data_IF_331747004489
#
_entry.id   IF_331747004489
#
_cell.length_a   1.000
_cell.length_b   1.000
_cell.length_c   1.000
_cell.angle_alpha   90.00
_cell.angle_beta   90.00
_cell.angle_gamma   90.00
#
_symmetry.space_group_name_H-M   'P 1'
#
loop_
_entity.id
_entity.type
_entity.pdbx_description
1 polymer ?
#
# COMPACT_ATOMS: atom_id res chain seq x y z
N UNK A 1 -34.15 19.03 -9.53
CA UNK A 1 -33.51 18.01 -9.24
C UNK A 1 -33.41 16.63 -9.70
N UNK A 2 -32.30 16.44 -10.14
CA UNK A 2 -32.29 15.13 -11.03
C UNK A 2 -32.21 13.74 -10.25
N UNK A 3 -33.57 13.34 -10.43
CA UNK A 3 -33.49 11.97 -10.22
C UNK A 3 -33.09 10.61 -11.04
N UNK A 4 -32.29 10.88 -12.13
CA UNK A 4 -31.31 10.59 -12.49
C UNK A 4 -30.04 9.72 -12.11
N UNK A 5 -29.64 11.10 -11.07
CA UNK A 5 -28.17 10.94 -10.20
C UNK A 5 -28.21 9.42 -9.45
N UNK A 6 -28.87 9.54 -8.41
CA UNK A 6 -29.74 8.10 -7.56
C UNK A 6 -29.67 7.17 -8.33
N UNK A 7 -30.36 6.77 -9.89
CA UNK A 7 -30.63 5.96 -10.33
C UNK A 7 -29.02 5.56 -10.93
N UNK A 8 -28.22 6.23 -11.36
CA UNK A 8 -26.22 6.09 -11.32
C UNK A 8 -25.58 5.16 -10.23
N UNK A 9 -26.36 4.88 -9.19
CA UNK A 9 -25.76 4.89 -7.40
C UNK A 9 -25.27 3.59 -7.87
N UNK A 10 -24.78 2.62 -7.58
CA UNK A 10 -24.50 1.61 -6.96
C UNK A 10 -24.96 1.09 -5.45
N UNK A 11 -26.31 1.09 -5.27
CA UNK A 11 -26.82 0.74 -3.97
C UNK A 11 -26.63 -0.21 -3.42
N UNK A 12 -25.86 -1.44 -4.23
CA UNK A 12 -25.01 -2.89 -3.25
C UNK A 12 -23.90 -1.87 -2.59
N UNK A 13 -22.99 -1.48 -3.58
CA UNK A 13 -21.56 -1.28 -3.15
C UNK A 13 -21.70 -0.40 -1.83
N UNK A 14 -22.58 0.61 -1.71
CA UNK A 14 -23.04 1.69 -0.66
C UNK A 14 -23.94 0.50 0.37
N UNK A 15 -24.58 -0.50 0.08
CA UNK A 15 -25.25 -1.27 0.84
C UNK A 15 -23.78 -1.89 2.02
N UNK A 16 -23.03 -2.52 0.83
CA UNK A 16 -21.83 -3.32 1.64
C UNK A 16 -20.77 -2.42 2.20
N UNK A 17 -20.59 -0.95 1.91
CA UNK A 17 -20.03 -0.19 2.49
C UNK A 17 -20.64 0.10 3.85
N UNK A 18 -21.74 -0.01 4.10
CA UNK A 18 -22.24 0.89 5.17
C UNK A 18 -22.15 -0.47 6.34
N UNK A 19 -22.58 -1.67 6.49
CA UNK A 19 -22.40 -3.37 6.50
C UNK A 19 -20.91 -3.39 7.34
N UNK A 20 -19.83 -2.84 6.09
CA UNK A 20 -18.64 -3.06 6.80
C UNK A 20 -17.90 -2.00 7.99
N UNK A 21 -18.72 -0.63 7.56
CA UNK A 21 -18.08 0.33 8.72
C UNK A 21 -19.15 -0.19 9.73
N UNK A 22 -20.10 -0.53 9.77
CA UNK A 22 -20.96 -0.85 10.78
C UNK A 22 -19.86 -2.31 11.54
N UNK A 23 -19.66 -2.99 10.98
CA UNK A 23 -19.06 -4.01 11.82
C UNK A 23 -18.28 -3.99 12.18
N UNK A 24 -17.05 -2.94 11.52
CA UNK A 24 -15.79 -2.39 11.65
C UNK A 24 -16.26 -1.81 13.02
N UNK A 25 -17.12 -0.85 13.26
CA UNK A 25 -17.37 -0.11 14.66
C UNK A 25 -17.68 -1.03 15.80
N UNK A 26 -18.32 -2.36 15.78
CA UNK A 26 -18.81 -2.84 16.41
C UNK A 26 -17.78 -3.36 17.09
N UNK A 27 -16.83 -3.78 16.38
CA UNK A 27 -15.35 -4.68 16.69
C UNK A 27 -14.65 -3.58 17.61
N UNK A 28 -14.88 -2.35 17.16
CA UNK A 28 -13.90 -1.37 17.52
C UNK A 28 -14.13 -1.02 19.19
N UNK A 29 -15.64 -1.51 19.17
CA UNK A 29 -16.58 -1.25 20.65
C UNK A 29 -16.32 -2.29 21.32
N UNK A 30 -16.17 -3.37 21.10
CA UNK A 30 -15.75 -4.75 21.47
C UNK A 30 -14.54 -4.82 22.79
N UNK A 31 -13.74 -4.16 21.21
CA UNK A 31 -12.10 -4.67 22.03
C UNK A 31 -11.74 -3.08 23.47
N UNK A 32 -12.89 -2.20 22.94
CA UNK A 32 -12.72 -0.79 24.10
C UNK A 32 -13.05 -1.41 25.21
N UNK A 33 -14.38 -1.62 25.08
CA UNK A 33 -15.45 -2.39 26.56
C UNK A 33 -14.69 -2.54 27.83
N UNK A 34 -14.71 -2.29 28.45
CA UNK A 34 -14.11 -2.85 29.75
C UNK A 34 -14.94 -2.58 31.21
N UNK A 35 -16.08 -2.70 31.30
CA UNK A 35 -17.46 -2.88 31.77
C UNK A 35 -18.32 -1.84 32.00
N UNK A 36 -17.78 -0.57 31.26
CA UNK A 36 -18.30 0.92 31.78
C UNK A 36 -18.58 1.04 30.43
N UNK A 37 -19.94 1.95 30.02
CA UNK A 37 -20.69 2.31 28.73
C UNK A 37 -20.03 3.14 28.30
N UNK A 38 -18.94 3.27 27.01
CA UNK A 38 -18.59 4.11 26.31
C UNK A 38 -19.42 5.34 25.83
N UNK A 39 -19.86 6.31 25.49
CA UNK A 39 -20.10 6.94 24.88
C UNK A 39 -19.86 7.24 23.39
N UNK A 40 -20.15 7.22 22.42
CA UNK A 40 -20.60 6.86 20.81
C UNK A 40 -20.27 7.86 20.35
N UNK A 41 -20.47 9.08 21.21
CA UNK A 41 -20.37 10.50 20.21
C UNK A 41 -19.16 11.10 21.03
N UNK A 42 -18.57 10.95 22.15
CA UNK A 42 -17.25 11.11 23.05
C UNK A 42 -16.12 11.33 22.54
N UNK A 43 -15.53 12.63 22.06
CA UNK A 43 -14.67 12.51 20.68
C UNK A 43 -13.25 12.27 21.75
N UNK A 44 -13.01 12.13 23.27
CA UNK A 44 -11.85 11.70 23.93
C UNK A 44 -11.67 9.93 23.97
N UNK A 45 -12.75 9.46 23.33
CA UNK A 45 -12.67 8.07 23.19
C UNK A 45 -12.63 7.49 21.64
N UNK A 46 -11.61 6.33 21.39
CA UNK A 46 -11.33 6.06 20.39
C UNK A 46 -12.54 5.79 19.15
N UNK A 47 -13.30 5.20 19.71
CA UNK A 47 -14.94 4.81 19.43
C UNK A 47 -15.78 5.80 18.50
N UNK A 48 -15.71 6.94 19.89
CA UNK A 48 -15.97 8.56 19.41
C UNK A 48 -15.60 9.32 18.49
N UNK A 49 -14.46 9.06 18.20
CA UNK A 49 -13.58 9.41 16.92
C UNK A 49 -13.72 9.28 15.92
N UNK A 50 -13.92 7.26 15.43
CA UNK A 50 -14.21 6.91 14.84
C UNK A 50 -15.83 7.37 14.47
N UNK A 51 -16.37 7.37 14.77
CA UNK A 51 -17.95 7.66 14.82
C UNK A 51 -18.07 8.97 13.74
N UNK A 52 -17.29 10.47 14.75
CA UNK A 52 -17.52 11.43 14.44
C UNK A 52 -16.68 11.06 12.93
N UNK A 53 -15.57 11.03 12.23
CA UNK A 53 -14.59 10.65 11.27
C UNK A 53 -15.86 10.02 10.22
N UNK A 54 -16.66 9.22 11.15
CA UNK A 54 -18.17 8.24 9.69
C UNK A 54 -18.41 9.05 9.10
N UNK A 55 -19.57 10.34 10.37
CA UNK A 55 -20.24 11.21 10.12
C UNK A 55 -19.47 12.59 8.87
N UNK A 56 -18.39 12.80 9.25
CA UNK A 56 -17.56 13.78 8.44
C UNK A 56 -17.36 13.30 7.27
N UNK A 57 -17.34 11.87 6.92
CA UNK A 57 -16.92 11.22 5.81
C UNK A 57 -18.50 11.09 4.87
N UNK A 58 -19.61 10.82 5.41
CA UNK A 58 -20.60 10.65 4.78
C UNK A 58 -21.07 12.33 4.33
N UNK A 59 -20.85 13.23 5.31
CA UNK A 59 -21.51 15.14 4.61
C UNK A 59 -20.31 14.80 3.81
N UNK A 60 -19.47 14.74 3.40
CA UNK A 60 -18.63 14.96 2.35
C UNK A 60 -18.31 14.15 1.19
N UNK A 61 -18.94 13.40 1.40
CA UNK A 61 -19.09 12.39 0.29
C UNK A 61 -20.61 12.77 -0.39
N UNK A 62 -21.43 13.16 0.09
CA UNK A 62 -22.42 13.92 -0.60
C UNK A 62 -22.54 14.80 -1.90
N UNK A 63 -21.58 15.99 -1.46
CA UNK A 63 -21.48 17.10 -2.61
C UNK A 63 -20.43 15.91 -3.39
N UNK A 64 -19.51 15.28 -3.22
CA UNK A 64 -18.60 14.34 -4.36
C UNK A 64 -19.83 13.93 -5.25
N UNK A 65 -20.68 12.98 -4.92
CA UNK A 65 -21.96 12.54 -5.99
C UNK A 65 -22.13 14.08 -6.67
N UNK A 66 -22.61 14.97 -6.86
CA UNK A 66 -22.98 16.15 -7.26
C UNK A 66 -21.84 17.15 -8.35
N UNK A 67 -20.96 17.07 -7.48
CA UNK A 67 -19.61 17.58 -8.70
C UNK A 67 -18.87 16.65 -9.95
N UNK A 68 -19.15 17.54 -10.64
CA UNK A 68 -18.91 16.90 -12.14
C UNK A 68 -17.25 16.49 -12.51
N UNK A 69 -17.40 15.73 -13.05
CA UNK A 69 -15.98 14.97 -13.58
C UNK A 69 -14.91 16.20 -13.89
N UNK A 70 -15.58 16.93 -14.68
CA UNK A 70 -14.22 17.94 -15.36
C UNK A 70 -13.90 19.04 -14.28
N UNK A 71 -14.67 19.32 -13.20
CA UNK A 71 -13.70 20.00 -11.84
C UNK A 71 -12.74 19.55 -11.40
N UNK A 72 -12.46 18.23 -11.54
CA UNK A 72 -11.94 17.18 -11.22
C UNK A 72 -10.23 17.25 -11.63
N UNK A 73 -10.76 17.02 -13.24
CA UNK A 73 -9.59 17.29 -14.50
C UNK A 73 -8.78 18.63 -14.07
N UNK A 74 -9.59 19.70 -13.81
CA UNK A 74 -8.90 21.26 -13.91
C UNK A 74 -8.38 21.19 -12.25
N UNK A 75 -8.73 20.40 -11.63
CA UNK A 75 -7.93 20.78 -10.25
C UNK A 75 -6.63 19.42 -9.88
N UNK A 76 -6.61 18.18 -10.92
CA UNK A 76 -6.02 17.38 -10.75
C UNK A 76 -4.39 17.93 -10.27
N UNK A 77 -3.93 18.44 -11.49
CA UNK A 77 -2.40 19.40 -11.51
C UNK A 77 -1.99 20.26 -10.10
N UNK A 78 -2.93 21.13 -9.44
CA UNK A 78 -3.00 21.92 -8.46
C UNK A 78 -2.88 21.14 -7.21
N UNK A 79 -3.76 19.82 -7.11
CA UNK A 79 -4.16 19.11 -5.72
C UNK A 79 -3.04 18.43 -6.18
N UNK A 80 -2.09 17.70 -7.17
CA UNK A 80 -1.04 16.81 -7.23
C UNK A 80 0.31 18.14 -6.88
N UNK A 81 0.59 19.50 -7.03
CA UNK A 81 1.42 20.00 -6.49
C UNK A 81 1.27 20.48 -4.90
N UNK A 82 0.11 20.78 -4.33
CA UNK A 82 -0.09 20.87 -3.15
C UNK A 82 0.43 19.34 -2.40
N UNK A 83 0.46 18.56 -2.80
CA UNK A 83 0.60 17.26 -2.29
C UNK A 83 2.34 16.82 -1.95
N UNK A 84 2.93 17.04 -3.51
CA UNK A 84 4.29 17.48 -3.42
C UNK A 84 4.80 18.53 -2.52
N UNK A 85 4.26 19.31 -2.74
CA UNK A 85 4.91 20.68 -1.49
C UNK A 85 4.75 20.24 -0.25
N UNK A 86 3.13 19.54 0.33
CA UNK A 86 2.87 19.14 1.65
C UNK A 86 3.95 17.95 2.16
N UNK A 87 4.85 16.67 1.16
CA UNK A 87 5.18 15.82 1.25
C UNK A 87 7.00 16.46 1.78
N UNK A 88 7.25 17.02 0.81
CA UNK A 88 8.33 18.54 0.87
C UNK A 88 8.72 18.72 2.41
N UNK A 89 7.23 19.64 2.94
CA UNK A 89 7.20 19.96 4.04
C UNK A 89 7.17 19.21 5.54
N UNK A 90 7.31 17.57 4.80
CA UNK A 90 7.09 17.13 5.95
C UNK A 90 9.11 16.73 6.29
N UNK A 91 9.58 16.71 5.58
CA UNK A 91 10.92 17.22 6.05
C UNK A 91 11.20 18.10 7.19
N UNK A 92 10.55 19.13 7.34
CA UNK A 92 10.58 20.04 8.08
C UNK A 92 9.96 20.30 9.48
N UNK A 93 8.64 20.03 9.23
CA UNK A 93 7.59 20.33 9.86
C UNK A 93 6.88 18.68 10.61
N UNK A 94 7.28 17.74 9.88
CA UNK A 94 7.26 16.22 10.56
C UNK A 94 7.47 15.65 11.48
N UNK A 95 6.81 15.14 12.47
CA UNK A 95 6.75 14.25 13.17
C UNK A 95 6.82 13.32 13.01
N UNK A 96 7.69 12.30 14.14
CA UNK A 96 7.99 10.85 13.95
C UNK A 96 7.23 10.22 14.64
N UNK A 97 6.51 8.88 14.08
CA UNK A 97 5.79 7.91 14.50
C UNK A 97 6.25 7.02 13.96
N UNK A 98 6.27 6.11 15.39
CA UNK A 98 7.28 4.71 14.56
C UNK A 98 8.09 4.16 13.58
N UNK A 99 8.97 5.44 14.18
CA UNK A 99 10.09 5.39 12.96
C UNK A 99 10.03 6.29 11.76
N UNK A 100 9.44 6.45 10.92
CA UNK A 100 8.65 7.32 10.10
C UNK A 100 8.12 8.79 10.19
N UNK A 101 8.85 9.43 9.52
CA UNK A 101 8.29 10.84 9.53
C UNK A 101 7.74 11.70 8.44
N UNK A 102 6.33 11.09 9.11
CA UNK A 102 5.50 11.46 8.04
C UNK A 102 3.92 12.00 7.94
N UNK A 103 3.91 12.15 9.21
CA UNK A 103 2.99 13.33 9.84
C UNK A 103 3.06 14.36 10.43
N UNK A 104 2.59 15.33 9.77
CA UNK A 104 1.40 16.57 10.96
C UNK A 104 0.71 16.87 11.56
N UNK A 105 1.16 16.88 13.07
CA UNK A 105 0.20 17.33 14.25
C UNK A 105 -0.07 18.66 14.27
N UNK A 106 -1.71 18.84 14.24
CA UNK A 106 -2.31 20.06 14.56
C UNK A 106 -3.05 20.13 15.86
N UNK A 107 -1.97 19.46 16.86
CA UNK A 107 -2.71 19.75 18.29
C UNK A 107 -4.00 18.38 18.31
N UNK A 108 -3.37 17.00 18.02
CA UNK A 108 -4.61 16.02 18.65
C UNK A 108 -5.17 15.24 17.21
N UNK A 109 -4.87 16.17 15.87
CA UNK A 109 -5.35 15.67 14.96
C UNK A 109 -4.23 15.62 13.96
N UNK A 110 -4.21 14.73 14.01
CA UNK A 110 -2.67 13.99 13.09
C UNK A 110 -3.26 13.77 11.51
N UNK A 111 -2.24 14.58 10.22
CA UNK A 111 -2.51 14.25 9.08
C UNK A 111 -1.48 13.71 8.19
N UNK A 112 -1.75 12.56 7.58
CA UNK A 112 -0.72 11.97 6.96
C UNK A 112 -0.90 12.40 5.31
N UNK A 113 -0.07 13.11 4.85
CA UNK A 113 0.30 13.80 3.51
C UNK A 113 0.11 12.10 2.17
N UNK A 114 0.89 11.54 2.36
CA UNK A 114 0.42 10.73 1.61
C UNK A 114 -0.44 9.66 1.72
N UNK A 115 -1.55 9.80 2.30
CA UNK A 115 -3.05 9.35 2.25
C UNK A 115 -3.60 10.08 1.15
N UNK A 116 -3.61 11.22 1.37
CA UNK A 116 -4.14 12.22 0.10
C UNK A 116 -3.69 12.31 -1.59
N UNK A 117 -1.85 12.07 -1.36
CA UNK A 117 -1.08 11.92 -2.54
C UNK A 117 -1.86 10.94 -3.09
N UNK A 118 -2.14 9.88 -2.96
CA UNK A 118 -2.62 8.32 -3.46
C UNK A 118 -3.99 9.01 -4.73
N UNK A 119 -4.59 10.19 -3.94
CA UNK A 119 -5.98 10.16 -4.59
C UNK A 119 -5.46 11.36 -5.52
N UNK A 120 -4.62 12.45 -5.10
CA UNK A 120 -4.13 13.47 -6.35
C UNK A 120 -3.20 12.58 -7.81
N UNK A 121 -2.51 11.54 -7.17
CA UNK A 121 -1.71 10.91 -8.16
C UNK A 121 -2.72 10.16 -8.81
N UNK A 122 -3.80 9.52 -8.34
CA UNK A 122 -5.20 8.75 -9.16
C UNK A 122 -5.47 9.67 -10.11
N UNK A 123 -6.17 10.93 -9.66
CA UNK A 123 -6.77 12.09 -10.52
C UNK A 123 -5.54 12.73 -11.41
N UNK A 124 -4.86 12.73 -11.50
CA UNK A 124 -3.42 13.29 -12.08
C UNK A 124 -3.15 12.60 -13.52
N UNK A 125 -2.96 11.08 -12.82
CA UNK A 125 -3.00 10.19 -14.16
C UNK A 125 -4.19 10.19 -14.92
N UNK A 126 -5.47 9.80 -13.86
CA UNK A 126 -7.25 9.83 -15.08
C UNK A 126 -7.00 10.92 -16.03
N UNK A 127 -6.62 12.06 -15.30
CA UNK A 127 -6.39 13.30 -16.37
C UNK A 127 -4.93 13.06 -17.68
N UNK A 128 -3.88 12.65 -17.22
CA UNK A 128 -3.41 12.50 -18.48
C UNK A 128 -4.15 11.62 -19.47
N UNK A 129 -4.52 10.53 -19.21
CA UNK A 129 -5.01 9.21 -20.08
C UNK A 129 -6.49 9.52 -20.58
N UNK A 130 -7.34 10.47 -19.70
CA UNK A 130 -8.23 11.25 -21.05
C UNK A 130 -7.98 12.02 -21.84
N UNK A 131 -6.85 12.24 -22.18
CA UNK A 131 -6.55 12.92 -23.49
C UNK A 131 -6.47 12.24 -24.62
N UNK A 132 -7.48 12.89 -25.66
CA UNK A 132 -7.40 12.42 -27.12
C UNK A 132 -5.72 11.15 -28.09
N UNK A 133 -4.94 12.24 -27.31
CA UNK A 133 -3.53 11.51 -28.06
C UNK A 133 -2.88 10.94 -27.03
N UNK A 134 -3.61 10.41 -25.65
CA UNK A 134 -2.80 9.60 -24.77
C UNK A 134 -2.53 7.76 -25.16
N UNK A 135 -1.45 8.16 -25.55
CA UNK A 135 -1.35 6.87 -25.83
C UNK A 135 0.01 6.64 -25.18
N UNK A 136 -0.04 5.23 -24.19
CA UNK A 136 1.10 4.82 -23.05
C UNK A 136 2.36 4.58 -23.99
N UNK A 137 1.98 4.02 -25.33
CA UNK A 137 3.25 3.68 -26.38
C UNK A 137 3.69 4.85 -26.73
N UNK A 138 3.32 6.54 -26.27
CA UNK A 138 4.19 7.74 -26.85
C UNK A 138 5.44 7.63 -25.59
N UNK A 139 6.62 7.61 -25.79
CA UNK A 139 7.80 8.19 -25.02
C UNK A 139 6.86 9.27 -24.10
N UNK A 140 6.56 9.70 -23.90
CA UNK A 140 6.17 11.19 -23.59
C UNK A 140 5.29 10.81 -22.30
N UNK A 141 4.25 9.93 -22.78
CA UNK A 141 2.97 9.82 -22.12
C UNK A 141 3.36 8.73 -20.66
N UNK A 142 4.61 7.80 -21.30
CA UNK A 142 4.98 7.34 -20.84
C UNK A 142 5.80 7.69 -19.51
N UNK A 143 6.75 8.66 -19.99
CA UNK A 143 7.95 9.21 -19.27
C UNK A 143 6.92 9.93 -18.23
N UNK A 144 5.75 10.57 -18.38
CA UNK A 144 5.16 11.50 -17.43
C UNK A 144 4.14 10.50 -16.75
N UNK A 145 3.76 9.52 -17.22
CA UNK A 145 3.04 8.78 -16.21
C UNK A 145 3.68 8.07 -15.02
N UNK A 146 5.11 8.02 -15.36
CA UNK A 146 5.96 6.83 -14.31
C UNK A 146 6.74 8.27 -13.48
N UNK A 147 7.00 9.38 -14.26
CA UNK A 147 7.61 10.28 -12.99
C UNK A 147 6.09 11.03 -12.25
N UNK A 148 4.86 11.17 -12.02
CA UNK A 148 4.10 11.49 -11.73
C UNK A 148 3.84 10.40 -10.50
N UNK A 149 4.17 8.98 -10.62
CA UNK A 149 4.03 8.04 -9.40
C UNK A 149 5.47 7.99 -8.75
N UNK A 150 6.49 7.91 -9.59
CA UNK A 150 7.73 8.17 -8.93
C UNK A 150 8.21 9.14 -7.75
N UNK A 151 7.84 10.49 -8.19
CA UNK A 151 8.12 11.34 -7.29
C UNK A 151 7.40 11.65 -5.80
N UNK A 152 6.14 10.79 -5.71
CA UNK A 152 5.54 10.88 -4.60
C UNK A 152 6.06 9.73 -3.65
N UNK A 153 6.52 8.77 -4.54
CA UNK A 153 6.95 7.33 -4.09
C UNK A 153 8.31 7.73 -3.23
N UNK A 154 9.19 8.23 -4.18
CA UNK A 154 10.57 8.27 -4.02
C UNK A 154 10.68 9.48 -2.40
N UNK A 155 9.63 10.47 -2.30
CA UNK A 155 10.13 11.31 -1.37
C UNK A 155 9.51 10.93 0.43
N UNK A 156 8.17 9.72 0.00
CA UNK A 156 7.86 8.86 1.06
C UNK A 156 8.66 8.41 1.19
N UNK A 157 9.64 7.57 0.75
CA UNK A 157 10.77 6.67 0.89
C UNK A 157 11.58 6.99 1.81
N UNK A 158 12.24 8.61 1.51
CA UNK A 158 12.74 9.50 2.06
C UNK A 158 12.26 9.71 3.49
N UNK A 159 11.21 9.77 3.84
CA UNK A 159 10.29 9.79 5.10
C UNK A 159 10.86 8.47 5.81
N UNK A 160 11.58 7.52 5.71
CA UNK A 160 11.02 6.16 6.23
C UNK A 160 9.85 5.76 6.28
N UNK A 161 8.87 6.01 5.35
CA UNK A 161 7.80 4.78 4.95
C UNK A 161 7.55 4.55 3.94
N UNK A 162 8.23 3.17 3.63
CA UNK A 162 7.98 2.16 2.44
C UNK A 162 6.99 1.37 1.81
N UNK A 163 6.19 1.60 3.45
CA UNK A 163 4.56 0.50 3.51
C UNK A 163 3.82 1.83 2.41
N UNK A 164 3.98 3.24 2.97
CA UNK A 164 2.80 3.86 1.97
C UNK A 164 3.22 4.32 0.71
N UNK A 165 4.55 3.85 0.14
CA UNK A 165 5.31 4.21 -1.10
C UNK A 165 4.63 2.99 -1.85
N UNK A 166 4.81 1.48 -1.49
CA UNK A 166 4.24 0.72 -2.50
C UNK A 166 3.10 0.67 -2.73
N UNK A 167 2.28 1.22 -1.87
CA UNK A 167 0.93 1.75 -2.39
C UNK A 167 0.69 2.10 -3.82
N UNK A 168 1.80 2.69 -3.92
CA UNK A 168 1.60 3.63 -5.80
C UNK A 168 2.07 2.62 -6.90
N UNK A 169 2.55 1.23 -6.18
CA UNK A 169 3.01 -0.02 -7.45
C UNK A 169 1.42 -0.28 -7.82
N UNK A 170 0.66 0.14 -6.91
CA UNK A 170 -0.75 -0.99 -7.82
C UNK A 170 -0.93 -0.01 -9.07
N UNK A 171 -0.93 0.97 -9.03
CA UNK A 171 -1.02 1.73 -10.37
C UNK A 171 -0.32 1.25 -11.87
N UNK A 172 0.32 0.00 -11.42
CA UNK A 172 0.75 -0.78 -12.78
C UNK A 172 -0.44 -1.36 -13.38
N UNK A 173 -1.11 -2.14 -12.22
CA UNK A 173 -2.44 -2.57 -13.36
C UNK A 173 -3.12 -1.78 -13.87
N UNK A 174 -3.27 -0.66 -13.55
CA UNK A 174 -3.74 1.21 -14.23
C UNK A 174 -3.13 1.17 -15.78
N UNK A 175 -1.58 1.44 -15.76
CA UNK A 175 -0.75 1.03 -16.66
C UNK A 175 -0.25 -0.21 -18.05
N UNK A 176 -1.07 -1.33 -17.16
CA UNK A 176 -1.53 -2.27 -18.21
C UNK A 176 -2.70 -1.95 -19.11
N UNK A 177 -3.80 -1.58 -18.22
CA UNK A 177 -5.09 -1.81 -18.35
C UNK A 177 -5.42 -1.17 -19.88
N UNK A 178 -4.57 0.77 -19.46
CA UNK A 178 -4.96 1.63 -20.34
C UNK A 178 -3.62 1.44 -21.62
N UNK A 179 -3.28 0.33 -22.10
CA UNK A 179 -3.05 -0.25 -23.20
C UNK A 179 -0.82 -0.15 -22.86
N UNK A 180 -0.62 -0.15 -21.79
CA UNK A 180 1.15 -0.09 -21.53
C UNK A 180 1.24 -1.15 -21.55
N UNK A 181 2.84 -1.63 -21.62
CA UNK A 181 3.33 -2.73 -22.37
C UNK A 181 3.33 -3.70 -20.70
N UNK A 182 3.22 -4.97 -21.25
CA UNK A 182 2.71 -6.23 -20.29
C UNK A 182 4.04 -6.80 -20.02
N UNK A 183 5.41 -6.30 -20.38
CA UNK A 183 6.42 -6.58 -19.93
C UNK A 183 7.42 -5.93 -18.27
N UNK A 184 6.54 -4.72 -18.65
CA UNK A 184 6.63 -4.02 -17.40
C UNK A 184 6.17 -4.73 -16.17
N UNK A 185 4.97 -5.22 -16.05
CA UNK A 185 4.52 -6.37 -14.69
C UNK A 185 5.68 -7.92 -14.88
N UNK A 186 5.59 -7.85 -16.01
CA UNK A 186 6.73 -9.02 -15.76
C UNK A 186 8.31 -9.09 -15.12
N UNK A 187 8.69 -7.72 -15.38
CA UNK A 187 9.72 -6.89 -14.99
C UNK A 187 9.38 -6.83 -13.43
N UNK A 188 8.42 -6.21 -12.90
CA UNK A 188 8.17 -5.65 -11.00
C UNK A 188 7.85 -7.27 -10.86
N UNK A 189 7.16 -8.46 -11.22
CA UNK A 189 6.96 -9.83 -10.84
C UNK A 189 8.69 -10.39 -10.75
N UNK A 190 9.28 -10.00 -11.36
CA UNK A 190 10.61 -10.87 -11.40
C UNK A 190 11.83 -10.30 -10.38
N UNK A 191 11.28 -9.29 -10.47
CA UNK A 191 12.33 -7.94 -9.22
C UNK A 191 11.70 -8.50 -8.32
N UNK A 192 10.49 -8.71 -7.97
CA UNK A 192 10.02 -8.90 -6.79
C UNK A 192 10.59 -10.23 -6.40
N UNK A 193 10.17 -11.21 -6.53
CA UNK A 193 10.69 -12.25 -6.94
C UNK A 193 12.07 -12.88 -6.76
N UNK A 194 13.19 -12.38 -7.01
CA UNK A 194 14.40 -12.14 -6.94
C UNK A 194 14.98 -11.43 -6.13
N UNK A 195 14.14 -10.61 -5.49
CA UNK A 195 14.33 -9.76 -3.96
C UNK A 195 14.01 -11.08 -2.97
N UNK A 196 13.04 -11.84 -3.00
CA UNK A 196 12.42 -12.37 -2.29
C UNK A 196 13.75 -13.67 -1.91
N UNK A 197 13.92 -13.66 -2.94
CA UNK A 197 15.19 -15.49 -3.11
C UNK A 197 15.97 -15.00 -2.66
N UNK A 198 16.66 -13.56 -2.95
CA UNK A 198 18.09 -12.72 -2.36
C UNK A 198 17.89 -13.15 -0.61
N UNK A 199 16.64 -12.47 -0.61
CA UNK A 199 16.87 -12.53 0.85
C UNK A 199 16.71 -14.04 1.85
N UNK A 200 16.36 -14.72 1.07
CA UNK A 200 15.62 -15.51 1.72
C UNK A 200 17.27 -17.13 1.47
N UNK A 201 18.13 -16.93 0.43
CA UNK A 201 19.19 -17.71 -0.05
C UNK A 201 19.82 -17.23 -0.41
N UNK A 202 20.75 -15.81 0.50
CA UNK A 202 21.97 -15.41 -0.28
C UNK A 202 22.01 -14.79 -1.73
N UNK A 203 22.52 -13.97 -2.00
CA UNK A 203 22.54 -13.62 -3.75
C UNK A 203 23.23 -15.05 -4.20
N UNK A 204 24.33 -14.83 -4.15
CA UNK A 204 24.82 -15.87 -4.83
C UNK A 204 24.10 -17.16 -5.30
N UNK A 205 22.84 -17.50 -4.67
CA UNK A 205 22.36 -18.85 -5.06
C UNK A 205 20.93 -18.36 -6.33
N UNK A 206 20.33 -17.18 -6.06
CA UNK A 206 19.67 -16.71 -7.15
C UNK A 206 20.06 -16.01 -8.06
N UNK A 207 21.28 -15.50 -8.35
CA UNK A 207 22.55 -15.18 -9.59
C UNK A 207 22.63 -17.30 -10.43
N UNK A 208 23.03 -18.04 -9.65
CA UNK A 208 22.85 -18.76 -9.78
C UNK A 208 21.81 -19.48 -10.52
N UNK A 209 20.58 -19.28 -9.96
CA UNK A 209 19.60 -20.07 -10.63
C UNK A 209 19.17 -18.91 -11.95
N UNK A 210 19.50 -18.02 -11.93
CA UNK A 210 19.17 -16.75 -12.90
C UNK A 210 19.60 -17.08 -13.96
N UNK A 211 21.22 -17.50 -14.08
CA UNK A 211 22.14 -18.08 -15.04
C UNK A 211 21.42 -19.32 -15.88
N UNK A 212 21.46 -20.27 -14.92
CA UNK A 212 20.98 -21.59 -15.43
C UNK A 212 19.73 -21.14 -16.20
N UNK A 213 18.79 -20.81 -15.62
CA UNK A 213 17.72 -20.17 -16.72
C UNK A 213 17.40 -19.52 -17.86
N UNK A 214 18.58 -18.44 -17.61
CA UNK A 214 18.77 -17.74 -19.61
C UNK A 214 19.63 -18.50 -19.70
N UNK A 215 20.51 -19.55 -19.83
CA UNK A 215 21.09 -20.52 -20.26
C UNK A 215 20.20 -21.65 -21.34
N UNK A 216 19.55 -21.78 -20.59
CA UNK A 216 17.93 -23.03 -21.57
C UNK A 216 17.60 -21.93 -21.91
N UNK A 217 16.91 -20.84 -21.93
CA UNK A 217 16.14 -19.94 -22.65
C UNK A 217 17.24 -19.72 -23.76
N UNK A 218 18.61 -19.18 -23.50
CA UNK A 218 19.69 -18.96 -25.21
C UNK A 218 19.59 -20.26 -26.09
N UNK A 219 19.44 -21.81 -25.00
CA UNK A 219 19.65 -22.84 -26.13
C UNK A 219 17.95 -23.34 -26.72
N UNK A 220 17.33 -22.68 -26.11
CA UNK A 220 15.78 -23.41 -26.66
C UNK A 220 15.61 -22.31 -27.91
N UNK A 221 15.79 -20.70 -27.90
CA UNK A 221 15.61 -20.15 -28.79
C UNK A 221 16.23 -19.71 -29.84
N UNK A 222 18.15 -20.51 -29.75
CA UNK A 222 18.80 -20.61 -30.82
C UNK A 222 18.00 -21.75 -31.49
N UNK A 223 17.91 -22.83 -31.03
CA UNK A 223 17.29 -23.72 -31.96
C UNK A 223 16.34 -23.67 -32.74
N UNK A 224 15.49 -22.20 -32.17
CA UNK A 224 14.36 -21.48 -33.35
C UNK A 224 14.93 -20.88 -34.26
N UNK A 225 15.61 -20.15 -33.69
CA UNK A 225 16.08 -18.56 -34.82
C UNK A 225 17.54 -18.42 -34.70
N UNK A 226 18.01 -18.28 -36.04
CA UNK A 226 19.06 -18.01 -35.99
C UNK A 226 19.70 -16.52 -35.96
N UNK A 227 18.75 -15.39 -35.59
CA UNK A 227 18.92 -14.21 -35.69
C UNK A 227 18.83 -13.66 -34.35
N UNK A 228 19.79 -14.06 -33.34
CA UNK A 228 19.29 -13.74 -31.26
C UNK A 228 20.83 -13.01 -31.42
N UNK A 229 20.09 -11.74 -30.52
CA UNK A 229 21.21 -10.96 -30.09
C UNK A 229 21.61 -11.10 -28.94
N UNK A 230 23.11 -12.45 -28.76
CA UNK A 230 23.67 -12.68 -27.61
C UNK A 230 24.08 -11.51 -26.27
N UNK A 231 23.78 -10.43 -26.94
CA UNK A 231 24.26 -9.18 -25.99
C UNK A 231 23.05 -8.64 -25.47
N UNK A 232 22.05 -8.83 -25.73
CA UNK A 232 20.70 -8.70 -24.54
C UNK A 232 20.65 -9.99 -23.66
N UNK A 233 21.08 -10.97 -23.76
CA UNK A 233 20.90 -11.94 -22.93
C UNK A 233 21.83 -11.99 -21.91
N UNK A 234 23.11 -10.97 -21.98
CA UNK A 234 23.94 -11.03 -20.68
C UNK A 234 23.26 -9.49 -20.41
N UNK A 235 24.01 -8.45 -20.81
CA UNK A 235 22.45 -7.52 -20.62
C UNK A 235 21.33 -7.70 -19.22
N UNK A 236 20.79 -8.41 -19.24
CA UNK A 236 20.11 -9.41 -18.62
C UNK A 236 20.33 -9.75 -17.35
N UNK A 237 21.27 -10.93 -17.75
CA UNK A 237 22.14 -11.44 -16.62
C UNK A 237 22.64 -11.00 -15.93
N UNK A 238 23.54 -9.78 -16.00
CA UNK A 238 24.40 -8.87 -15.55
C UNK A 238 23.11 -7.57 -15.10
N UNK A 239 22.36 -7.36 -15.36
CA UNK A 239 21.19 -6.77 -14.81
C UNK A 239 20.55 -7.34 -13.51
N UNK A 240 20.01 -8.83 -13.52
CA UNK A 240 19.51 -9.51 -12.53
C UNK A 240 20.62 -9.89 -11.89
N UNK A 241 21.82 -10.60 -11.76
CA UNK A 241 22.47 -10.36 -10.97
C UNK A 241 23.30 -8.85 -9.91
N UNK A 242 23.24 -7.78 -10.65
CA UNK A 242 23.41 -6.65 -9.83
C UNK A 242 22.27 -5.81 -9.21
N UNK A 243 21.12 -6.31 -9.75
CA UNK A 243 20.02 -6.57 -8.75
C UNK A 243 20.09 -7.25 -7.63
N UNK A 244 20.24 -8.33 -7.43
CA UNK A 244 20.27 -9.05 -6.45
C UNK A 244 21.74 -8.70 -5.35
N UNK A 245 22.77 -8.66 -6.20
CA UNK A 245 23.56 -8.09 -5.15
C UNK A 245 23.42 -6.38 -4.66
N UNK A 246 22.40 -5.73 -5.01
CA UNK A 246 21.89 -4.40 -4.46
C UNK A 246 21.12 -4.51 -3.82
N UNK A 247 20.28 -5.72 -3.70
CA UNK A 247 18.99 -6.05 -2.94
C UNK A 247 19.69 -6.46 -1.64
N UNK A 248 20.90 -7.06 -1.74
CA UNK A 248 21.51 -7.57 -0.26
C UNK A 248 22.03 -6.54 0.23
N UNK A 249 23.15 -5.55 -0.45
CA UNK A 249 23.63 -4.72 0.10
C UNK A 249 22.74 -3.61 0.88
N UNK A 250 21.78 -3.06 0.35
CA UNK A 250 20.33 -2.41 0.32
C UNK A 250 19.43 -2.50 1.66
N UNK A 251 19.26 -4.13 2.33
CA UNK A 251 18.89 -4.57 3.09
C UNK A 251 19.60 -4.72 4.34
N UNK A 252 20.96 -5.15 3.92
CA UNK A 252 21.93 -5.20 5.16
C UNK A 252 22.51 -4.08 5.56
N UNK A 253 22.59 -3.29 4.58
CA UNK A 253 23.45 -1.99 4.88
C UNK A 253 22.57 -0.65 5.16
N UNK A 254 21.64 -0.57 4.85
CA UNK A 254 20.61 0.67 4.32
C UNK A 254 19.74 0.48 4.90
N UNK A 255 18.87 -0.53 5.41
CA UNK A 255 18.07 -0.65 6.07
C UNK A 255 17.95 -0.60 7.44
N UNK A 256 17.03 -0.17 8.29
CA UNK A 256 16.95 -0.19 9.49
C UNK A 256 16.37 -1.19 10.34
N UNK A 257 17.36 -1.71 11.63
CA UNK A 257 16.74 -3.18 12.22
C UNK A 257 15.69 -3.48 11.99
N UNK A 258 14.92 -2.41 12.46
CA UNK A 258 13.16 -2.66 12.79
C UNK A 258 12.24 -3.26 11.11
N UNK A 259 13.11 -2.41 10.14
CA UNK A 259 12.53 -2.76 8.40
C UNK A 259 12.77 -4.26 8.62
N UNK A 260 14.22 -4.97 8.30
CA UNK A 260 14.69 -6.13 8.43
C UNK A 260 14.34 -6.97 9.46
N UNK A 261 13.36 -6.69 10.27
CA UNK A 261 12.86 -7.48 11.01
C UNK A 261 11.55 -7.90 10.92
N UNK A 262 11.00 -6.82 10.53
CA UNK A 262 9.22 -6.94 9.69
C UNK A 262 8.98 -7.98 8.95
N UNK A 263 10.57 -7.72 7.72
CA UNK A 263 10.60 -8.28 6.70
C UNK A 263 10.88 -9.99 6.71
N UNK A 264 12.10 -10.32 7.90
CA UNK A 264 12.24 -10.95 8.15
C UNK A 264 10.94 -12.18 8.87
N UNK A 265 10.22 -11.55 9.98
CA UNK A 265 8.99 -11.99 10.29
C UNK A 265 8.11 -12.92 9.69
N UNK A 266 8.00 -11.95 8.31
CA UNK A 266 6.92 -11.82 7.36
C UNK A 266 7.38 -13.42 6.83
N UNK A 267 8.47 -13.53 6.32
CA UNK A 267 9.39 -14.38 5.69
C UNK A 267 9.46 -15.72 6.79
N UNK A 268 9.34 -15.85 7.56
CA UNK A 268 9.42 -16.45 9.04
C UNK A 268 10.88 -17.20 9.24
N UNK A 269 11.88 -16.07 8.83
CA UNK A 269 13.04 -16.34 9.42
C UNK A 269 13.91 -16.31 10.39
N UNK A 270 12.82 -15.64 11.29
CA UNK A 270 12.96 -14.94 12.57
C UNK A 270 11.64 -15.49 13.40
N UNK A 271 11.79 -16.19 14.53
CA UNK A 271 10.34 -16.61 15.16
C UNK A 271 10.67 -15.58 16.49
N UNK A 272 10.26 -14.41 16.35
CA UNK A 272 10.34 -13.64 17.62
C UNK A 272 8.37 -13.61 18.75
N UNK A 273 8.68 -15.00 19.38
CA UNK A 273 7.08 -14.71 19.95
C UNK A 273 7.01 -13.85 21.17
N UNK A 274 8.21 -13.04 21.47
CA UNK A 274 7.83 -12.56 22.61
C UNK A 274 8.17 -10.39 21.86
N UNK A 275 9.23 -10.14 21.35
CA UNK A 275 9.33 -9.02 20.31
C UNK A 275 8.72 -8.39 19.47
N UNK A 276 8.87 -7.88 18.17
CA UNK A 276 8.47 -7.45 17.35
C UNK A 276 7.37 -8.66 16.18
N UNK A 277 7.56 -9.82 16.50
CA UNK A 277 6.64 -10.69 16.23
C UNK A 277 5.32 -11.04 17.50
N UNK A 278 5.05 -10.76 18.58
CA UNK A 278 4.20 -10.87 19.76
C UNK A 278 2.90 -10.26 18.75
N UNK A 279 2.48 -8.83 18.39
CA UNK A 279 1.61 -8.62 18.15
C UNK A 279 0.65 -9.93 17.25
N UNK A 280 1.53 -10.05 15.92
CA UNK A 280 0.92 -11.13 14.88
C UNK A 280 0.58 -12.42 15.27
N UNK A 281 1.65 -12.89 16.52
CA UNK A 281 1.21 -14.02 16.91
C UNK A 281 -0.11 -14.22 17.85
N UNK A 282 0.13 -13.44 19.10
CA UNK A 282 -1.08 -13.22 19.86
C UNK A 282 -2.73 -12.81 18.77
N UNK A 283 -2.41 -12.10 17.75
CA UNK A 283 -3.46 -12.45 16.92
C UNK A 283 -3.92 -13.60 16.04
N UNK A 284 -3.00 -14.52 15.50
CA UNK A 284 -3.22 -15.64 15.15
C UNK A 284 -3.50 -16.41 16.44
N UNK A 285 -3.18 -16.31 17.65
CA UNK A 285 -4.07 -17.83 18.82
C UNK A 285 -5.48 -16.72 19.09
N UNK A 286 -5.71 -15.28 18.49
CA UNK A 286 -6.98 -14.64 18.74
C UNK A 286 -8.05 -15.77 17.62
N UNK A 287 -7.67 -14.89 16.33
CA UNK A 287 -8.45 -16.02 15.43
C UNK A 287 -8.35 -17.24 15.50
N UNK A 288 -7.24 -18.32 16.01
CA UNK A 288 -7.48 -19.10 15.97
C UNK A 288 -8.10 -19.79 16.99
N UNK A 289 -8.68 -19.04 17.70
CA UNK A 289 -9.26 -19.72 19.47
C UNK A 289 -10.70 -19.52 18.78
N UNK A 290 -11.23 -18.49 17.80
CA UNK A 290 -12.51 -17.70 17.12
C UNK A 290 -12.67 -18.94 16.71
N UNK A 291 -12.45 -19.10 16.12
CA UNK A 291 -12.32 -20.31 14.47
C UNK A 291 -13.37 -18.94 13.42
N UNK A 292 -14.15 -20.08 13.09
CA UNK A 292 -15.47 -19.09 11.59
C UNK A 292 -16.27 -18.61 12.46
N UNK A 293 -16.81 -18.43 13.69
CA UNK A 293 -17.94 -17.89 14.12
C UNK A 293 -17.88 -16.97 15.49
N UNK A 294 -16.53 -16.84 15.90
CA UNK A 294 -15.72 -16.61 16.91
C UNK A 294 -16.41 -16.42 17.91
N UNK A 295 -15.85 -15.51 19.44
CA UNK A 295 -16.68 -16.53 20.55
C UNK A 295 -17.68 -15.78 21.21
N UNK A 296 -18.22 -14.71 20.07
CA UNK A 296 -19.41 -13.98 20.20
C UNK A 296 -18.95 -12.28 20.84
N UNK A 297 -19.84 -11.43 20.60
CA UNK A 297 -20.06 -10.13 21.40
C UNK A 297 -19.33 -10.01 22.65
N UNK A 298 -18.91 -9.34 22.97
CA UNK A 298 -18.21 -8.82 23.69
C UNK A 298 -17.15 -10.39 25.10
N UNK A 299 -17.19 -11.67 24.25
CA UNK A 299 -16.79 -12.34 24.74
C UNK A 299 -14.75 -13.01 24.39
N UNK A 300 -14.80 -12.43 23.32
CA UNK A 300 -13.29 -12.62 23.45
C UNK A 300 -12.41 -12.55 24.19
N UNK A 301 -11.68 -13.66 24.45
CA UNK A 301 -10.66 -13.69 26.11
C UNK A 301 -9.28 -13.47 25.31
N UNK A 302 -9.16 -12.80 24.42
CA UNK A 302 -7.53 -12.16 24.19
C UNK A 302 -7.56 -11.43 23.77
N UNK A 303 -8.76 -10.68 23.63
CA UNK A 303 -8.98 -9.13 23.20
C UNK A 303 -9.51 -8.63 24.74
N UNK A 304 -10.40 -8.87 25.73
CA UNK A 304 -10.75 -8.63 26.79
C UNK A 304 -9.25 -8.57 27.75
N UNK A 305 -8.65 -9.40 27.74
CA UNK A 305 -7.27 -9.88 28.38
C UNK A 305 -6.23 -8.47 28.15
N UNK A 306 -6.41 -7.97 26.91
CA UNK A 306 -5.62 -7.25 26.17
C UNK A 306 -4.27 -7.49 25.74
N UNK A 307 -4.70 -8.97 25.67
CA UNK A 307 -3.20 -9.64 24.78
C UNK A 307 -2.78 -9.47 23.35
N UNK A 308 -3.95 -8.73 22.82
CA UNK A 308 -3.28 -8.34 21.21
C UNK A 308 -2.86 -7.02 21.20
N UNK A 309 -2.02 -6.16 21.19
CA UNK A 309 -1.72 -4.98 21.21
C UNK A 309 -2.00 -4.24 20.03
N UNK A 310 -2.57 -3.44 19.71
CA UNK A 310 -3.11 -2.31 18.71
C UNK A 310 -4.79 -3.05 18.13
N UNK A 311 -5.08 -3.68 19.07
CA UNK A 311 -6.26 -4.62 18.41
C UNK A 311 -7.52 -3.62 17.46
N UNK A 312 -7.53 -2.62 18.66
CA UNK A 312 -8.43 -1.47 17.38
C UNK A 312 -7.85 -0.94 16.58
N UNK A 313 -6.75 -1.03 16.10
CA UNK A 313 -5.67 -0.76 14.52
C UNK A 313 -5.99 -2.04 13.99
N UNK A 314 -4.90 -2.35 13.58
CA UNK A 314 -3.83 -3.23 13.46
C UNK A 314 -4.54 -4.74 12.87
N UNK A 315 -5.16 -4.89 14.07
CA UNK A 315 -5.61 -6.53 14.42
C UNK A 315 -7.64 -6.46 14.86
N UNK A 316 -7.96 -5.87 14.17
CA UNK A 316 -9.38 -5.64 14.36
C UNK A 316 -10.02 -6.84 14.64
N UNK A 317 -9.64 -7.51 13.36
CA UNK A 317 -10.36 -8.90 13.58
C UNK A 317 -9.58 -10.10 14.18
N UNK A 318 -8.94 -9.79 15.31
CA UNK A 318 -8.69 -10.76 16.21
C UNK A 318 -9.48 -10.80 17.33
#
# INVERSE_FOLDING_TARGET
MNNQLLLRVDWWAVLCYFILVTFGLVNIYSNIYNGVTLSLFDFSNIIGKQVWFFIICLIIWIPVLYINSALFEHLAFILYSIMIILLLGLFVFGITISGATSWYDFGGIRLQPSEFSKIAVSLLIAFILSGIDAHLNKRQTFLKFWIIILLPALLIIAQPDPGSALVFMSLIFVFIREGGCFYVLIFCVASLFIFILTILFNPIYPSIGIAFVLILIIYYVRRQSKKNRLWSYFLILFGCIGFSFSVNFIFNEVFEQHHRDRINLTLGLIEDVKGIGYNVNQSKIAIGSGAFNGKGFLNGSQTKGGFVPEQHTDFIFS
#
